data_IF_693440132756
#
_entry.id   IF_693440132756
#
_cell.length_a   1.000
_cell.length_b   1.000
_cell.length_c   1.000
_cell.angle_alpha   90.00
_cell.angle_beta   90.00
_cell.angle_gamma   90.00
#
_symmetry.space_group_name_H-M   'P 1'
#
loop_
_entity.id
_entity.type
_entity.pdbx_description
1 polymer ?
#
# COMPACT_ATOMS: atom_id res chain seq x y z
N UNK A 1 -13.87 15.59 5.39
CA UNK A 1 -13.55 13.98 5.84
C UNK A 1 -14.11 13.28 6.97
N UNK A 2 -14.49 12.84 7.57
CA UNK A 2 -15.41 11.85 8.54
C UNK A 2 -13.73 11.47 9.24
N UNK A 3 -13.95 11.43 10.51
CA UNK A 3 -13.29 11.23 11.47
C UNK A 3 -13.00 9.58 11.43
N UNK A 4 -11.85 8.52 11.55
CA UNK A 4 -12.04 7.36 11.75
C UNK A 4 -12.56 7.14 13.27
N UNK A 5 -13.01 6.20 13.59
CA UNK A 5 -12.98 5.01 14.58
C UNK A 5 -11.93 4.89 15.35
N UNK A 6 -11.87 5.05 16.59
CA UNK A 6 -10.51 4.16 16.84
C UNK A 6 -9.97 2.60 16.49
N UNK A 7 -8.64 2.63 15.86
CA UNK A 7 -8.64 1.14 15.06
C UNK A 7 -9.12 1.20 13.80
N UNK A 8 -9.88 1.78 13.17
CA UNK A 8 -9.97 2.33 11.67
C UNK A 8 -9.20 2.75 10.62
N UNK A 9 -9.24 2.85 9.24
CA UNK A 9 -8.78 3.34 8.61
C UNK A 9 -10.01 4.04 7.81
N UNK A 10 -9.93 5.20 6.80
CA UNK A 10 -10.64 5.84 6.10
C UNK A 10 -10.38 5.69 4.77
N UNK A 11 -11.23 4.20 4.06
CA UNK A 11 -11.46 4.02 2.57
C UNK A 11 -12.28 5.42 2.12
N UNK A 12 -11.53 6.29 0.85
CA UNK A 12 -12.80 6.87 0.08
C UNK A 12 -13.35 6.58 -0.87
N UNK A 13 -14.45 6.98 -1.69
CA UNK A 13 -14.54 6.58 -2.75
C UNK A 13 -13.72 6.92 -3.60
N UNK A 14 -13.58 5.95 -5.06
CA UNK A 14 -12.41 6.20 -5.98
C UNK A 14 -11.32 5.14 -5.46
N UNK A 15 -10.06 5.08 -5.54
CA UNK A 15 -9.05 4.51 -5.71
C UNK A 15 -8.50 4.88 -4.02
N UNK A 16 -7.99 3.97 -3.74
CA UNK A 16 -7.19 3.94 -2.47
C UNK A 16 -6.17 2.95 -2.42
N UNK A 17 -4.84 3.14 -2.15
CA UNK A 17 -3.96 2.49 -2.03
C UNK A 17 -3.75 2.14 -0.26
N UNK A 18 -3.43 0.88 0.24
CA UNK A 18 -4.04 0.68 1.44
C UNK A 18 -3.03 -0.50 2.14
N UNK A 19 -2.36 -0.56 2.98
CA UNK A 19 -1.92 -1.84 3.62
C UNK A 19 -3.06 -2.72 4.56
N UNK A 20 -3.09 -3.85 4.12
CA UNK A 20 -3.79 -4.92 4.89
C UNK A 20 -2.88 -5.13 5.81
N UNK A 21 -3.26 -5.09 7.35
CA UNK A 21 -2.69 -5.18 8.95
C UNK A 21 -3.03 -6.43 9.37
N UNK A 22 -4.78 -7.01 9.18
CA UNK A 22 -4.66 -8.11 9.86
C UNK A 22 -4.19 -9.45 9.72
N UNK A 23 -4.99 -10.33 10.46
CA UNK A 23 -4.14 -12.25 10.44
C UNK A 23 -4.12 -12.63 8.63
N UNK A 24 -4.16 -13.41 8.09
CA UNK A 24 -3.83 -14.23 7.08
C UNK A 24 -5.37 -14.96 7.20
N UNK A 25 -5.97 -14.19 6.18
CA UNK A 25 -7.50 -14.67 6.14
C UNK A 25 -8.06 -14.38 4.23
N UNK A 26 -9.14 -15.64 3.96
CA UNK A 26 -10.13 -15.22 2.62
C UNK A 26 -10.15 -13.87 2.33
N UNK A 27 -10.17 -13.15 1.19
CA UNK A 27 -10.05 -11.63 0.84
C UNK A 27 -11.64 -11.78 1.22
N UNK A 28 -12.63 -12.35 0.88
CA UNK A 28 -14.08 -11.96 1.33
C UNK A 28 -14.23 -11.68 3.24
N UNK A 29 -13.39 -12.37 3.98
CA UNK A 29 -13.36 -12.16 4.76
C UNK A 29 -12.63 -10.73 5.97
N UNK A 30 -11.69 -10.72 5.24
CA UNK A 30 -11.12 -9.34 5.30
C UNK A 30 -11.28 -8.06 4.77
N UNK A 31 -12.79 -8.30 4.25
CA UNK A 31 -13.34 -6.96 3.44
C UNK A 31 -14.71 -6.97 3.86
N UNK A 32 -15.17 -7.95 4.96
CA UNK A 32 -16.41 -8.24 5.17
C UNK A 32 -17.34 -7.11 5.84
N UNK A 33 -16.57 -5.79 6.46
CA UNK A 33 -16.83 -5.06 7.11
C UNK A 33 -17.18 -3.62 6.07
N UNK A 34 -16.61 -3.60 4.65
CA UNK A 34 -16.75 -2.73 3.66
C UNK A 34 -17.42 -3.33 2.48
N UNK A 35 -17.52 -4.61 2.29
CA UNK A 35 -17.73 -5.03 1.19
C UNK A 35 -18.77 -5.33 0.21
N UNK A 36 -19.85 -4.24 0.75
CA UNK A 36 -21.03 -3.85 0.08
C UNK A 36 -20.46 -2.56 -0.35
N UNK A 37 -19.10 -2.36 -0.30
CA UNK A 37 -18.66 -0.78 -0.81
C UNK A 37 -17.17 -0.70 -1.53
N UNK A 38 -16.97 -2.07 -1.50
CA UNK A 38 -16.18 -2.55 -2.68
C UNK A 38 -16.16 -2.85 -3.98
N UNK A 39 -15.83 -2.44 -4.91
CA UNK A 39 -15.93 -2.68 -6.15
C UNK A 39 -14.66 -3.32 -7.20
N UNK A 40 -13.60 -3.75 -6.86
CA UNK A 40 -12.32 -4.12 -7.35
C UNK A 40 -11.59 -3.98 -6.05
N UNK A 41 -10.20 -5.35 -6.22
CA UNK A 41 -8.94 -4.96 -5.24
C UNK A 41 -8.28 -5.75 -6.33
N UNK A 42 -6.97 -4.61 -6.44
CA UNK A 42 -5.60 -5.39 -7.03
C UNK A 42 -4.13 -5.59 -6.06
N UNK A 43 -3.70 -6.43 -6.96
CA UNK A 43 -2.57 -6.54 -5.51
C UNK A 43 -1.39 -6.63 -6.66
N UNK A 44 -0.34 -5.82 -6.74
CA UNK A 44 0.86 -6.17 -7.59
C UNK A 44 1.64 -6.89 -7.53
N UNK A 45 1.59 -8.04 -8.51
CA UNK A 45 3.39 -8.75 -8.57
C UNK A 45 4.32 -8.54 -8.69
N UNK A 46 5.32 -9.39 -8.47
CA UNK A 46 6.61 -8.91 -8.91
C UNK A 46 6.90 -8.70 -10.43
N UNK A 47 6.27 -9.45 -10.87
CA UNK A 47 5.90 -9.50 -12.25
C UNK A 47 5.64 -8.67 -13.74
N UNK A 48 5.32 -7.40 -12.72
CA UNK A 48 4.91 -6.39 -13.14
C UNK A 48 3.28 -6.67 -13.25
N UNK A 49 2.32 -7.60 -13.02
CA UNK A 49 1.12 -7.78 -13.42
C UNK A 49 0.31 -7.43 -12.53
N UNK A 50 -0.94 -7.74 -12.05
CA UNK A 50 -1.66 -7.54 -10.97
C UNK A 50 -2.67 -9.26 -11.01
N UNK A 51 -2.40 -9.36 -9.62
CA UNK A 51 -3.38 -10.50 -8.83
C UNK A 51 -5.21 -9.12 -8.91
N UNK A 52 -6.21 -9.60 -8.88
CA UNK A 52 -7.46 -9.06 -8.79
C UNK A 52 -8.38 -9.98 -8.06
N UNK A 53 -9.29 -9.06 -7.82
CA UNK A 53 -10.72 -9.62 -6.88
C UNK A 53 -11.63 -8.97 -7.10
N UNK A 54 -13.01 -9.15 -7.32
CA UNK A 54 -13.87 -8.47 -7.23
C UNK A 54 -15.08 -9.49 -6.79
N UNK A 55 -16.44 -8.97 -5.77
CA UNK A 55 -17.11 -9.44 -4.75
C UNK A 55 -18.44 -10.06 -5.74
N UNK A 56 -18.41 -9.72 -6.85
CA UNK A 56 -19.56 -10.56 -7.75
C UNK A 56 -19.17 -10.62 -9.09
N UNK A 57 -17.76 -11.51 -9.49
CA UNK A 57 -16.95 -12.07 -10.39
C UNK A 57 -16.00 -12.94 -9.61
N UNK A 58 -16.46 -13.82 -9.28
CA UNK A 58 -15.44 -14.87 -8.73
C UNK A 58 -14.72 -15.63 -9.53
N UNK A 59 -15.45 -16.00 -11.03
CA UNK A 59 -14.91 -16.55 -11.85
C UNK A 59 -13.78 -15.37 -12.89
N UNK A 60 -13.53 -14.28 -12.06
CA UNK A 60 -12.36 -13.68 -12.87
C UNK A 60 -11.68 -12.74 -11.43
N UNK A 61 -11.44 -13.50 -10.44
CA UNK A 61 -10.92 -13.05 -9.36
C UNK A 61 -9.68 -14.36 -9.26
N UNK A 62 -8.54 -13.65 -8.61
CA UNK A 62 -7.28 -14.50 -8.55
C UNK A 62 -6.36 -14.24 -7.36
N UNK A 63 -7.18 -13.53 -6.64
CA UNK A 63 -6.57 -13.58 -5.25
C UNK A 63 -8.06 -14.27 -4.25
N UNK A 64 -7.60 -15.09 -3.45
CA UNK A 64 -7.75 -15.93 -2.93
C UNK A 64 -7.88 -15.87 -1.49
N UNK A 65 -7.12 -15.00 -0.94
CA UNK A 65 -6.81 -14.47 0.36
C UNK A 65 -5.65 -13.41 0.59
N UNK A 66 -5.57 -12.61 1.71
CA UNK A 66 -5.06 -11.61 1.92
C UNK A 66 -3.58 -12.20 3.10
N UNK A 67 -2.61 -11.70 2.73
CA UNK A 67 -1.28 -11.55 4.04
C UNK A 67 -1.06 -10.68 5.01
N UNK A 68 -0.92 -10.51 6.22
CA UNK A 68 -0.46 -9.22 6.56
C UNK A 68 0.77 -8.20 5.77
N UNK A 69 0.62 -7.66 6.13
CA UNK A 69 1.15 -5.74 5.34
C UNK A 69 1.59 -6.16 3.73
N UNK A 70 0.42 -6.55 3.02
CA UNK A 70 0.32 -6.67 1.74
C UNK A 70 -0.60 -5.26 1.35
N UNK A 71 0.48 -4.49 0.59
CA UNK A 71 -0.31 -3.14 -0.25
C UNK A 71 -1.47 -3.95 -0.94
N UNK A 72 -2.54 -3.22 -1.09
CA UNK A 72 -3.76 -3.67 -1.96
C UNK A 72 -3.99 -2.24 -2.50
N UNK A 73 -4.61 -2.40 -3.67
CA UNK A 73 -5.09 -1.27 -4.51
C UNK A 73 -6.60 -1.98 -4.75
N UNK A 74 -7.85 -0.98 -3.54
CA UNK A 74 -8.83 -0.86 -3.19
C UNK A 74 -10.01 0.31 -4.23
N UNK A 75 -10.32 -0.18 -5.01
CA UNK A 75 -11.59 0.48 -5.43
C UNK A 75 -13.11 0.31 -4.93
N UNK A 76 -13.52 1.48 -4.41
CA UNK A 76 -14.04 1.77 -3.67
C UNK A 76 -15.67 2.72 -4.42
N UNK A 77 -17.02 2.22 -4.26
CA UNK A 77 -18.31 2.47 -4.93
C UNK A 77 -18.63 4.28 -3.65
N UNK A 78 -18.30 3.96 -2.26
CA UNK A 78 -18.07 4.91 -1.33
C UNK A 78 -17.17 4.86 -0.43
N UNK A 79 -17.45 5.69 0.50
CA UNK A 79 -16.54 5.82 1.39
C UNK A 79 -16.52 4.82 2.76
N UNK A 80 -15.87 4.28 3.18
CA UNK A 80 -16.45 3.35 4.09
C UNK A 80 -14.84 3.21 5.13
N UNK A 81 -15.14 2.47 6.61
CA UNK A 81 -14.65 2.19 7.60
C UNK A 81 -14.25 1.03 7.86
N UNK A 82 -13.07 0.60 7.67
CA UNK A 82 -12.02 -0.33 7.25
C UNK A 82 -11.35 -0.92 8.86
N UNK A 83 -11.68 -1.94 9.90
CA UNK A 83 -10.99 -2.40 10.64
C UNK A 83 -8.98 -2.45 10.15
N UNK A 84 -8.39 -2.18 11.30
CA UNK A 84 -7.07 -1.81 11.21
C UNK A 84 -6.25 -2.16 12.41
N UNK A 85 -6.42 -3.55 12.55
CA UNK A 85 -5.69 -3.94 13.55
C UNK A 85 -4.47 -4.80 13.42
N UNK A 86 -3.28 -4.70 13.49
CA UNK A 86 -2.17 -4.82 13.71
C UNK A 86 -1.97 -6.61 13.83
N UNK A 87 -1.64 -7.39 12.84
CA UNK A 87 -1.79 -8.80 13.55
C UNK A 87 -0.25 -8.77 13.01
N UNK A 88 0.46 -10.15 13.61
CA UNK A 88 2.37 -10.58 13.75
C UNK A 88 3.08 -9.40 13.76
N UNK A 89 4.25 -10.02 13.57
CA UNK A 89 5.37 -8.95 13.66
C UNK A 89 5.62 -7.96 12.46
N UNK A 90 5.79 -6.67 12.32
CA UNK A 90 6.04 -6.34 10.94
C UNK A 90 7.20 -6.31 10.42
N UNK A 91 7.08 -6.38 9.05
CA UNK A 91 7.79 -6.70 8.16
C UNK A 91 9.14 -5.68 9.13
N UNK A 92 11.28 -6.06 8.60
CA UNK A 92 12.12 -5.41 9.37
C UNK A 92 12.42 -4.64 8.02
N UNK A 93 12.48 -5.63 7.19
CA UNK A 93 12.58 -5.11 5.45
C UNK A 93 11.65 -6.26 4.54
N UNK A 94 11.89 -5.61 3.25
CA UNK A 94 11.05 -6.16 1.93
C UNK A 94 11.97 -6.13 1.21
N UNK A 95 12.08 -6.88 -0.06
CA UNK A 95 12.62 -7.00 -1.22
C UNK A 95 11.96 -6.35 -2.14
N UNK A 96 12.82 -5.62 -3.17
CA UNK A 96 12.07 -5.02 -4.45
C UNK A 96 12.48 -5.36 -5.47
N UNK A 97 11.81 -5.30 -6.41
CA UNK A 97 12.42 -5.79 -7.91
C UNK A 97 12.61 -4.76 -8.49
N UNK A 98 13.02 -4.54 -9.70
CA UNK A 98 13.08 -4.05 -10.75
C UNK A 98 11.89 -3.73 -11.30
N UNK A 99 11.31 -2.22 -11.42
CA UNK A 99 10.21 -1.51 -11.90
C UNK A 99 9.11 -0.73 -10.63
N UNK A 100 7.98 -1.13 -10.86
CA UNK A 100 7.30 -0.74 -9.81
C UNK A 100 7.12 -1.84 -8.77
N UNK A 101 7.00 -1.44 -7.42
CA UNK A 101 6.48 -2.23 -6.20
C UNK A 101 5.59 -1.74 -5.38
N UNK A 102 4.45 -2.11 -4.98
CA UNK A 102 3.61 -1.73 -3.74
C UNK A 102 4.09 -2.03 -2.57
N UNK A 103 4.15 -1.15 -1.66
CA UNK A 103 5.18 -1.37 -0.78
C UNK A 103 4.26 -1.09 0.25
N UNK A 104 3.22 -2.01 1.45
CA UNK A 104 2.93 -1.44 2.88
C UNK A 104 4.58 -1.08 3.96
N UNK A 105 4.71 0.20 4.03
CA UNK A 105 5.57 0.87 4.74
C UNK A 105 5.29 0.77 6.10
N UNK A 106 6.52 -0.40 7.06
CA UNK A 106 5.93 -0.64 7.92
C UNK A 106 7.29 -0.31 9.37
N UNK A 107 8.01 0.43 8.60
CA UNK A 107 9.11 1.87 9.60
C UNK A 107 8.43 2.69 10.42
N UNK A 108 8.96 2.94 11.54
CA UNK A 108 8.52 4.48 12.23
C UNK A 108 8.30 5.50 11.50
N UNK A 109 7.46 6.30 11.94
CA UNK A 109 6.98 7.80 11.30
C UNK A 109 8.24 8.85 11.03
N UNK A 110 8.43 8.92 9.65
CA UNK A 110 9.57 9.56 9.42
C UNK A 110 9.28 10.44 7.83
N UNK A 111 10.73 11.18 7.84
CA UNK A 111 10.72 11.78 6.47
C UNK A 111 10.97 10.90 4.79
N UNK A 112 10.53 10.76 3.89
CA UNK A 112 11.01 9.93 3.13
C UNK A 112 12.26 9.82 2.76
N UNK A 113 13.28 11.05 2.94
CA UNK A 113 14.85 10.74 2.82
C UNK A 113 15.23 9.70 3.77
N UNK A 114 14.51 10.07 4.80
CA UNK A 114 15.22 9.20 6.36
C UNK A 114 14.96 7.85 5.74
N UNK A 115 13.50 7.83 5.61
CA UNK A 115 12.73 6.52 5.29
C UNK A 115 13.63 6.00 4.45
N UNK A 116 13.97 5.91 3.28
CA UNK A 116 15.12 5.69 1.98
C UNK A 116 16.05 5.76 1.95
N UNK A 117 16.80 6.28 3.06
CA UNK A 117 18.39 6.47 3.19
C UNK A 117 18.78 5.13 2.88
N UNK A 118 18.35 3.78 3.38
CA UNK A 118 19.57 2.31 2.99
C UNK A 118 19.02 2.04 1.41
N UNK A 119 18.49 3.17 0.48
CA UNK A 119 18.08 3.03 -0.52
C UNK A 119 18.45 3.52 -1.53
N UNK A 120 19.98 4.65 -1.39
CA UNK A 120 20.57 5.31 -2.05
C UNK A 120 20.82 5.31 -3.23
N UNK A 121 20.31 5.99 -4.14
CA UNK A 121 19.91 5.36 -5.77
C UNK A 121 19.69 4.18 -6.27
N UNK A 122 18.79 3.45 -5.23
CA UNK A 122 18.00 2.38 -5.78
C UNK A 122 16.76 2.18 -6.41
N UNK A 123 16.50 3.95 -6.17
CA UNK A 123 14.95 3.91 -6.46
C UNK A 123 15.19 5.37 -7.11
N UNK A 124 13.88 5.21 -8.30
CA UNK A 124 13.50 6.94 -9.08
C UNK A 124 12.78 7.70 -8.54
N UNK A 125 11.31 6.98 -7.83
CA UNK A 125 10.71 8.14 -7.12
C UNK A 125 9.36 7.08 -6.49
N UNK A 126 9.16 7.82 -5.86
CA UNK A 126 8.20 7.07 -4.58
C UNK A 126 6.77 7.80 -5.02
N UNK A 127 5.51 7.40 -5.16
CA UNK A 127 4.09 7.94 -4.77
C UNK A 127 3.10 7.45 -3.83
N UNK A 128 2.33 8.23 -3.39
CA UNK A 128 1.23 7.63 -2.43
C UNK A 128 -0.03 8.97 -2.73
N UNK A 129 -1.17 7.37 -2.75
CA UNK A 129 -2.06 7.90 -3.49
C UNK A 129 -3.03 8.71 -1.86
N UNK A 130 -3.35 9.92 -2.14
CA UNK A 130 -4.31 11.26 -1.04
C UNK A 130 -5.52 10.58 -1.36
N UNK A 131 -6.62 10.39 -0.04
CA UNK A 131 -7.63 10.58 0.02
C UNK A 131 -8.75 11.43 -0.90
N UNK A 132 -7.86 12.86 -1.06
CA UNK A 132 -8.23 13.67 -2.01
C UNK A 132 -8.26 13.13 -3.58
N UNK A 133 -7.85 11.76 -4.06
CA UNK A 133 -7.96 11.04 -4.81
C UNK A 133 -6.35 11.49 -5.54
N UNK A 134 -5.58 12.57 -5.09
CA UNK A 134 -4.50 13.15 -5.74
C UNK A 134 -3.18 12.10 -5.32
N UNK A 135 -1.82 12.20 -6.52
CA UNK A 135 -1.02 11.37 -6.27
C UNK A 135 0.18 12.40 -5.44
N UNK A 136 0.88 11.88 -4.55
CA UNK A 136 1.67 12.35 -4.09
C UNK A 136 2.90 12.01 -4.26
N UNK A 137 4.15 12.79 -4.24
CA UNK A 137 5.19 11.92 -5.02
C UNK A 137 6.58 12.31 -4.37
N UNK A 138 7.56 11.72 -3.83
CA UNK A 138 8.82 12.25 -3.67
C UNK A 138 10.26 11.42 -4.41
N UNK A 139 10.32 12.33 -4.91
CA UNK A 139 11.88 12.06 -6.28
C UNK A 139 13.48 12.75 -5.42
N UNK A 140 13.82 11.93 -4.83
CA UNK A 140 15.28 11.94 -4.21
C UNK A 140 16.31 12.78 -5.02
N UNK A 141 16.12 12.71 -6.10
CA UNK A 141 17.46 13.97 -6.90
C UNK A 141 16.26 14.97 -7.40
N UNK A 142 15.24 15.14 -6.81
CA UNK A 142 14.53 16.45 -7.22
C UNK A 142 13.10 16.81 -6.43
N UNK A 143 14.22 17.69 -4.69
CA UNK A 143 13.13 18.04 -4.25
C UNK A 143 12.18 18.86 -4.14
N UNK A 144 12.30 19.80 -5.60
CA UNK A 144 11.25 20.76 -5.52
C UNK A 144 9.83 20.55 -6.40
N UNK A 145 10.06 18.82 -6.82
CA UNK A 145 8.80 18.20 -7.29
C UNK A 145 7.98 17.43 -6.21
N UNK A 146 8.60 17.56 -5.24
CA UNK A 146 8.46 16.33 -4.35
C UNK A 146 7.36 17.02 -3.17
N UNK A 147 6.73 16.33 -2.95
CA UNK A 147 5.84 16.69 -2.08
C UNK A 147 5.00 15.62 -0.99
N UNK A 148 5.56 14.63 -0.80
CA UNK A 148 5.44 13.58 0.46
C UNK A 148 6.03 14.30 1.21
N UNK A 149 5.92 14.98 2.37
CA UNK A 149 6.77 14.95 3.75
C UNK A 149 6.86 14.45 4.65
N UNK A 150 5.93 13.57 4.86
CA UNK A 150 5.99 12.42 5.46
C UNK A 150 5.77 11.23 5.59
N UNK A 151 6.36 10.07 5.82
CA UNK A 151 5.67 8.42 5.57
C UNK A 151 6.07 7.83 6.93
N UNK A 152 3.95 7.90 6.93
CA UNK A 152 3.67 6.91 8.67
C UNK A 152 3.53 5.98 8.11
N UNK A 153 3.98 4.90 9.62
CA UNK A 153 3.91 3.44 9.70
C UNK A 153 2.70 2.85 9.17
N UNK A 154 2.49 1.91 8.38
CA UNK A 154 1.43 1.62 7.39
C UNK A 154 0.84 2.35 6.14
N UNK A 155 1.71 3.04 5.96
CA UNK A 155 1.32 4.12 4.26
C UNK A 155 1.57 3.17 3.46
N UNK A 156 0.65 3.16 2.27
CA UNK A 156 1.29 1.99 1.39
C UNK A 156 1.42 2.63 0.08
N UNK A 157 2.80 2.80 -0.46
CA UNK A 157 3.51 2.99 -1.63
C UNK A 157 3.65 2.44 -2.70
N UNK A 158 3.50 3.38 -3.85
CA UNK A 158 3.90 2.35 -5.28
C UNK A 158 5.81 3.46 -5.54
N UNK A 159 7.09 2.50 -5.02
CA UNK A 159 8.56 2.43 -5.61
C UNK A 159 8.66 2.40 -6.78
N UNK A 160 9.03 2.96 -7.75
CA UNK A 160 9.80 2.89 -8.73
C UNK A 160 11.78 2.42 -8.55
N UNK A 161 11.63 1.34 -8.72
CA UNK A 161 13.38 0.71 -8.68
C UNK A 161 13.74 0.59 -9.95
N UNK A 162 15.19 1.32 -10.01
CA UNK A 162 15.55 1.16 -11.54
C UNK A 162 16.94 0.21 -11.00
N UNK A 163 17.53 0.08 -10.36
CA UNK A 163 18.52 -1.11 -9.79
C UNK A 163 18.26 -2.37 -10.98
N UNK A 164 19.23 -2.65 -11.34
CA UNK A 164 19.18 -4.35 -11.90
C UNK A 164 19.17 -4.93 -10.54
N UNK A 165 18.60 -6.23 -10.67
CA UNK A 165 18.55 -7.71 -9.73
C UNK A 165 17.73 -7.14 -8.49
N UNK A 166 17.03 -6.06 -8.36
CA UNK A 166 16.29 -5.30 -7.58
C UNK A 166 17.25 -4.74 -6.01
N UNK A 167 16.87 -4.00 -5.47
CA UNK A 167 17.07 -3.73 -3.76
C UNK A 167 16.40 -4.72 -2.35
N UNK A 168 17.11 -4.66 -1.18
CA UNK A 168 16.32 -4.67 0.09
C UNK A 168 15.90 -3.04 0.72
N UNK A 169 14.41 -3.01 0.77
CA UNK A 169 14.57 -1.92 1.66
C UNK A 169 14.01 -2.06 3.13
N UNK A 170 15.03 -1.74 4.08
CA UNK A 170 15.07 -2.19 5.55
C UNK A 170 14.41 -0.83 6.13
N UNK A 171 13.69 -1.08 6.93
CA UNK A 171 12.97 -0.28 7.90
C UNK A 171 13.50 -0.46 9.28
N UNK A 172 12.99 0.68 9.87
CA UNK A 172 13.23 0.49 11.47
C UNK A 172 12.04 0.35 12.31
N UNK A 173 11.35 -0.52 12.50
CA UNK A 173 10.25 -0.51 12.97
C UNK A 173 10.06 -0.09 14.06
#
# INVERSE_FOLDING_TARGET
>A
MPTPPPGTILLVGGWNNSCYVGPEQPIEDALADIADHVLAVYRMRADQGFDRWFPNRPEASTISAVNPYQSLFILMGQYAFWPHEPSGTPPTSVPLVRGWNSVCYTGQTKSPGDATAGLAGGFVIMYRLGSDQGWKRYVPARPEVSNIVQLSQYDAVLMLVNQEGGTNWTFDP
#
